data_IF_813456115963
#
_entry.id   IF_813456115963
#
_cell.length_a   1.000
_cell.length_b   1.000
_cell.length_c   1.000
_cell.angle_alpha   90.00
_cell.angle_beta   90.00
_cell.angle_gamma   90.00
#
_symmetry.space_group_name_H-M   'P 1'
#
loop_
_entity.id
_entity.type
_entity.pdbx_description
1 polymer ?
#
# COMPACT_ATOMS: atom_id res chain seq x y z
N UNK A 1 8.50 -6.14 -15.69
CA UNK A 1 8.40 -7.75 -15.89
C UNK A 1 6.72 -7.79 -14.65
N UNK A 2 6.32 -8.57 -15.28
CA UNK A 2 5.15 -8.94 -14.65
C UNK A 2 5.41 -10.20 -12.98
N UNK A 3 4.56 -9.60 -12.69
CA UNK A 3 3.79 -10.84 -11.15
C UNK A 3 4.55 -11.87 -12.00
N UNK A 4 4.05 -12.53 -12.91
CA UNK A 4 4.28 -13.64 -14.34
C UNK A 4 5.40 -14.39 -13.70
N UNK A 5 6.80 -13.70 -13.81
CA UNK A 5 8.43 -13.90 -13.56
C UNK A 5 8.69 -14.38 -11.76
N UNK A 6 8.12 -13.69 -11.29
CA UNK A 6 8.46 -14.28 -9.59
C UNK A 6 7.93 -15.41 -8.90
N UNK A 7 6.52 -15.47 -10.05
CA UNK A 7 5.44 -16.84 -9.89
C UNK A 7 6.21 -18.81 -10.20
N UNK A 8 7.02 -17.96 -11.18
CA UNK A 8 8.01 -19.36 -11.92
C UNK A 8 9.07 -19.75 -11.83
N UNK A 9 9.99 -18.80 -11.01
CA UNK A 9 10.88 -18.76 -10.61
C UNK A 9 11.83 -19.79 -9.62
N UNK A 10 10.37 -19.98 -8.86
CA UNK A 10 10.13 -20.85 -7.64
C UNK A 10 9.65 -22.09 -7.31
N UNK A 11 9.39 -22.78 -9.06
CA UNK A 11 8.38 -24.05 -9.28
C UNK A 11 9.32 -24.73 -9.78
N UNK A 12 10.36 -25.99 -9.79
CA UNK A 12 10.84 -26.24 -10.51
C UNK A 12 9.95 -27.38 -11.62
N UNK A 13 8.93 -27.08 -11.28
CA UNK A 13 7.83 -27.98 -12.15
C UNK A 13 7.44 -27.51 -13.49
N UNK A 14 7.96 -26.18 -13.73
CA UNK A 14 7.80 -24.77 -14.82
C UNK A 14 8.88 -24.70 -15.74
N UNK A 15 10.14 -24.81 -15.08
CA UNK A 15 11.47 -24.72 -15.71
C UNK A 15 11.53 -25.04 -17.46
N UNK A 16 10.87 -25.86 -17.70
CA UNK A 16 10.48 -27.02 -19.23
C UNK A 16 9.24 -26.44 -19.65
N UNK A 17 8.39 -25.72 -19.34
CA UNK A 17 7.51 -25.29 -19.91
C UNK A 17 7.23 -24.00 -21.03
N UNK A 18 6.36 -24.31 -21.93
CA UNK A 18 5.78 -22.95 -22.98
C UNK A 18 5.33 -22.02 -22.48
N UNK A 19 5.54 -21.00 -22.81
CA UNK A 19 4.64 -19.62 -22.39
C UNK A 19 3.37 -20.25 -22.78
N UNK A 20 2.53 -20.90 -23.11
CA UNK A 20 0.92 -21.22 -23.69
C UNK A 20 0.60 -21.67 -22.28
N UNK A 21 1.78 -23.16 -22.17
CA UNK A 21 1.22 -23.78 -20.83
C UNK A 21 1.29 -23.34 -19.45
N UNK A 22 2.03 -21.87 -19.29
CA UNK A 22 2.06 -21.24 -17.98
C UNK A 22 1.11 -20.29 -18.17
N UNK A 23 0.51 -19.60 -18.99
CA UNK A 23 -0.75 -19.09 -19.62
C UNK A 23 -2.05 -19.88 -19.10
N UNK A 24 -2.19 -20.64 -19.44
CA UNK A 24 -3.45 -21.72 -19.42
C UNK A 24 -3.31 -22.20 -17.91
N UNK A 25 -2.28 -22.54 -17.24
CA UNK A 25 -1.97 -22.68 -15.85
C UNK A 25 -2.18 -21.52 -15.14
N UNK A 26 -1.72 -20.12 -14.89
CA UNK A 26 -2.01 -19.02 -14.76
C UNK A 26 -3.74 -19.16 -14.90
N UNK A 27 -3.85 -19.40 -16.17
CA UNK A 27 -5.93 -18.89 -16.17
C UNK A 27 -6.38 -19.75 -15.59
N UNK A 28 -6.30 -21.13 -15.36
CA UNK A 28 -7.31 -22.09 -14.59
C UNK A 28 -6.73 -21.78 -12.94
N UNK A 29 -5.69 -21.43 -12.35
CA UNK A 29 -5.50 -21.11 -11.30
C UNK A 29 -6.53 -19.88 -10.80
N UNK A 30 -5.92 -19.21 -11.43
CA UNK A 30 -7.55 -17.32 -11.26
C UNK A 30 -9.18 -18.10 -11.58
N UNK A 31 -9.34 -18.81 -12.39
CA UNK A 31 -10.48 -19.23 -12.38
C UNK A 31 -10.75 -19.98 -11.31
N UNK A 32 -10.08 -20.98 -10.46
CA UNK A 32 -10.27 -21.67 -9.10
C UNK A 32 -10.22 -20.62 -7.86
N UNK A 33 -9.41 -19.63 -7.93
CA UNK A 33 -9.34 -18.24 -7.13
C UNK A 33 -10.80 -17.91 -7.22
N UNK A 34 -11.26 -17.42 -8.56
CA UNK A 34 -12.44 -16.93 -8.41
C UNK A 34 -13.53 -17.39 -8.25
N UNK A 35 -13.69 -18.83 -8.51
CA UNK A 35 -14.82 -19.73 -8.37
C UNK A 35 -14.79 -19.91 -6.70
N UNK A 36 -13.60 -20.35 -6.12
CA UNK A 36 -13.31 -20.29 -4.53
C UNK A 36 -14.51 -19.14 -3.66
N UNK A 37 -13.65 -18.06 -4.38
CA UNK A 37 -14.10 -16.35 -3.82
C UNK A 37 -15.29 -16.72 -4.11
N UNK A 38 -16.14 -16.51 -5.00
CA UNK A 38 -17.66 -16.92 -5.09
C UNK A 38 -18.42 -17.72 -4.96
N UNK A 39 -17.96 -19.07 -4.55
CA UNK A 39 -18.74 -20.01 -3.59
C UNK A 39 -18.90 -19.60 -2.07
N UNK A 40 -17.33 -18.82 -1.66
CA UNK A 40 -17.83 -18.67 0.06
C UNK A 40 -18.51 -17.22 -0.05
N UNK A 41 -18.34 -16.30 -0.83
CA UNK A 41 -19.71 -15.29 -0.70
C UNK A 41 -21.19 -15.73 -1.28
N UNK A 42 -20.98 -16.91 -2.17
CA UNK A 42 -22.75 -17.68 -2.20
C UNK A 42 -23.31 -18.28 -1.12
N UNK A 43 -22.09 -18.93 -0.33
CA UNK A 43 -22.16 -20.03 0.73
C UNK A 43 -22.72 -18.50 2.13
N UNK A 44 -21.73 -17.59 2.36
CA UNK A 44 -21.83 -16.29 3.61
C UNK A 44 -23.15 -15.93 3.15
N UNK A 45 -23.91 -15.63 1.78
CA UNK A 45 -25.21 -15.00 1.17
C UNK A 45 -26.49 -16.18 1.77
N UNK A 46 -26.09 -16.90 1.77
CA UNK A 46 -26.78 -18.47 1.71
C UNK A 46 -27.19 -18.35 3.58
N UNK A 47 -26.53 -18.29 4.00
CA UNK A 47 -26.15 -18.37 5.29
C UNK A 47 -26.68 -16.63 5.90
N UNK A 48 -26.15 -16.05 5.45
CA UNK A 48 -27.05 -14.39 6.32
C UNK A 48 -28.58 -14.43 5.58
N UNK A 49 -28.97 -15.20 4.77
CA UNK A 49 -30.34 -14.67 4.28
C UNK A 49 -30.68 -16.09 5.48
N UNK A 50 -30.48 -16.86 5.89
CA UNK A 50 -31.39 -17.70 7.14
C UNK A 50 -31.41 -16.97 8.66
N UNK A 51 -30.49 -15.74 8.78
CA UNK A 51 -30.75 -14.90 9.78
C UNK A 51 -31.52 -13.91 9.41
N UNK A 52 -32.69 -13.59 10.83
CA UNK A 52 -33.59 -12.71 10.67
C UNK A 52 -32.64 -11.12 10.70
N UNK A 53 -32.00 -10.96 10.91
CA UNK A 53 -31.39 -9.68 11.40
C UNK A 53 -30.59 -9.26 9.55
N UNK A 54 -30.11 -10.59 8.84
CA UNK A 54 -29.55 -10.62 7.21
C UNK A 54 -28.41 -9.14 7.52
N UNK A 55 -28.43 -8.32 6.36
CA UNK A 55 -27.25 -7.51 6.10
C UNK A 55 -27.09 -5.75 7.03
N UNK A 56 -27.45 -6.61 8.78
CA UNK A 56 -27.70 -5.15 9.56
C UNK A 56 -27.08 -4.65 9.30
N UNK A 57 -25.60 -4.34 9.87
CA UNK A 57 -24.52 -3.55 9.35
C UNK A 57 -24.31 -2.84 8.24
N UNK A 58 -24.74 -2.94 6.93
CA UNK A 58 -24.94 -2.01 6.03
C UNK A 58 -26.07 -1.20 6.03
N UNK A 59 -27.10 -1.07 7.60
CA UNK A 59 -27.82 0.33 7.85
C UNK A 59 -26.96 1.13 8.10
N UNK A 60 -25.36 1.16 8.49
CA UNK A 60 -24.79 2.09 8.58
C UNK A 60 -24.11 2.68 7.72
N UNK A 61 -24.36 4.28 6.85
CA UNK A 61 -23.64 4.83 6.50
C UNK A 61 -22.13 5.07 6.09
N UNK A 62 -22.00 5.47 7.55
CA UNK A 62 -20.20 4.93 7.86
C UNK A 62 -19.87 4.22 7.13
N UNK A 63 -19.97 2.59 7.69
CA UNK A 63 -19.34 1.32 7.28
C UNK A 63 -19.69 1.39 5.33
N UNK A 64 -20.54 1.48 4.76
CA UNK A 64 -20.16 2.07 3.35
C UNK A 64 -19.06 2.93 2.48
N UNK A 65 -19.18 3.54 3.61
CA UNK A 65 -18.26 4.54 2.79
C UNK A 65 -16.97 4.20 3.38
N UNK A 66 -16.40 4.00 4.41
CA UNK A 66 -15.50 2.71 4.58
C UNK A 66 -14.92 1.92 4.12
N UNK A 67 -16.03 1.03 4.00
CA UNK A 67 -16.08 -0.22 2.58
C UNK A 67 -15.19 0.51 1.33
N UNK A 68 -15.87 1.35 0.85
CA UNK A 68 -15.36 2.09 -0.24
C UNK A 68 -14.09 2.75 0.02
N UNK A 69 -13.74 3.49 0.65
CA UNK A 69 -12.42 4.08 1.53
C UNK A 69 -11.44 2.98 1.25
N UNK A 70 -11.54 1.86 2.09
CA UNK A 70 -10.50 1.19 1.90
C UNK A 70 -10.46 0.28 1.19
N UNK A 71 -11.44 -0.08 0.09
CA UNK A 71 -11.25 -0.57 -1.30
C UNK A 71 -10.22 0.27 -2.20
N UNK A 72 -10.42 1.46 -1.96
CA UNK A 72 -9.51 2.78 -3.00
C UNK A 72 -8.08 3.03 -2.16
N UNK A 73 -8.65 2.94 -1.20
CA UNK A 73 -7.18 2.91 -0.22
C UNK A 73 -5.71 1.97 -0.57
N UNK A 74 -6.40 0.69 -0.09
CA UNK A 74 -5.85 -0.58 -0.37
C UNK A 74 -5.01 -0.13 -1.41
N UNK A 75 -6.08 -0.23 -2.81
CA UNK A 75 -5.89 -0.33 -4.27
C UNK A 75 -4.56 0.95 -4.32
N UNK A 76 -4.60 2.12 -4.14
CA UNK A 76 -3.23 3.05 -3.98
C UNK A 76 -2.22 2.44 -3.59
N UNK A 77 -2.10 2.58 -2.01
CA UNK A 77 -0.99 1.18 -1.43
C UNK A 77 -0.36 0.72 -2.30
N UNK A 78 -1.06 -0.54 -2.94
CA UNK A 78 -0.68 -2.16 -3.27
C UNK A 78 0.06 -1.05 -4.51
N UNK A 79 -0.89 -0.49 -5.85
CA UNK A 79 -0.29 0.30 -6.83
C UNK A 79 1.06 0.82 -6.84
N UNK A 80 1.20 1.68 -5.76
CA UNK A 80 2.48 2.21 -6.06
C UNK A 80 3.73 1.26 -5.80
N UNK A 81 3.52 0.49 -5.14
CA UNK A 81 4.87 -0.39 -5.12
C UNK A 81 4.67 -1.68 -5.72
N UNK A 82 3.77 -1.85 -6.16
CA UNK A 82 3.69 -3.18 -7.62
C UNK A 82 4.19 -2.34 -9.18
N UNK A 83 4.12 -0.89 -9.19
CA UNK A 83 4.33 -0.04 -10.69
C UNK A 83 6.16 0.28 -10.51
N UNK A 84 6.52 0.69 -9.00
CA UNK A 84 7.79 1.06 -8.42
C UNK A 84 8.89 0.23 -9.52
N UNK A 85 8.99 -0.59 -9.21
CA UNK A 85 9.93 -1.67 -9.90
C UNK A 85 10.10 -1.37 -11.36
N UNK A 86 8.66 -1.39 -12.16
CA UNK A 86 8.98 -1.27 -13.09
C UNK A 86 9.11 0.19 -13.87
N UNK A 87 8.67 0.98 -12.95
CA UNK A 87 9.17 2.43 -13.01
C UNK A 87 10.62 2.88 -13.07
N UNK A 88 11.33 1.91 -12.04
CA UNK A 88 13.19 1.73 -12.10
C UNK A 88 13.69 1.14 -12.89
N UNK A 89 13.19 0.21 -13.92
CA UNK A 89 13.62 -1.09 -14.48
C UNK A 89 13.34 -0.39 -16.16
N UNK A 90 12.14 0.05 -16.11
CA UNK A 90 12.02 0.71 -17.64
C UNK A 90 12.64 1.53 -18.57
N UNK A 91 13.71 1.02 -19.55
CA UNK A 91 14.66 2.49 -20.46
C UNK A 91 13.73 2.97 -21.17
N UNK A 92 13.45 4.17 -21.15
CA UNK A 92 12.77 5.36 -21.82
C UNK A 92 13.83 5.92 -23.05
N UNK A 93 14.89 5.03 -22.78
CA UNK A 93 15.72 5.90 -24.06
C UNK A 93 17.27 5.69 -23.20
N UNK A 94 18.95 5.35 -24.11
CA UNK A 94 19.53 6.56 -23.51
C UNK A 94 20.17 5.45 -22.16
N UNK A 95 19.77 4.46 -21.56
CA UNK A 95 19.89 3.68 -20.36
C UNK A 95 19.02 4.23 -19.13
N UNK A 96 18.18 5.49 -19.52
CA UNK A 96 17.21 6.01 -18.49
C UNK A 96 16.37 5.76 -18.22
N UNK A 97 15.63 5.68 -16.93
CA UNK A 97 14.35 4.89 -16.89
C UNK A 97 13.26 6.69 -16.93
N UNK A 98 11.55 6.41 -16.28
CA UNK A 98 10.75 7.31 -16.69
C UNK A 98 10.87 8.47 -15.80
N UNK A 99 11.58 8.39 -14.69
CA UNK A 99 11.74 9.29 -13.96
C UNK A 99 13.30 9.78 -14.00
N UNK A 100 14.05 9.62 -14.74
CA UNK A 100 15.56 10.67 -15.22
C UNK A 100 16.77 10.05 -14.72
N UNK A 101 16.21 8.75 -13.73
CA UNK A 101 17.78 8.01 -12.77
C UNK A 101 18.09 6.91 -14.15
N UNK A 102 19.31 6.54 -13.94
CA UNK A 102 19.84 5.69 -14.54
C UNK A 102 19.12 4.38 -14.18
N UNK A 103 18.82 2.55 -15.31
CA UNK A 103 18.25 1.93 -15.62
C UNK A 103 18.63 1.17 -14.40
N UNK A 104 17.45 0.54 -13.34
CA UNK A 104 18.25 0.00 -12.14
C UNK A 104 17.96 -1.50 -12.62
N UNK A 105 18.71 -2.80 -12.44
CA UNK A 105 18.46 -3.95 -12.30
C UNK A 105 17.68 -4.58 -11.01
N UNK A 106 17.18 -5.75 -11.08
CA UNK A 106 16.20 -6.01 -10.24
C UNK A 106 16.77 -5.97 -8.56
N UNK A 107 17.84 -6.63 -8.45
CA UNK A 107 18.52 -6.25 -7.31
C UNK A 107 18.68 -4.79 -6.56
N UNK A 108 18.84 -3.87 -7.33
CA UNK A 108 19.03 -2.68 -7.50
C UNK A 108 18.12 -1.96 -6.65
N UNK A 109 17.00 -2.22 -7.74
CA UNK A 109 15.37 -1.82 -7.39
C UNK A 109 14.95 -2.47 -6.10
N UNK A 110 15.07 -3.66 -5.88
CA UNK A 110 14.37 -3.82 -4.46
C UNK A 110 14.52 -3.59 -3.26
N UNK A 111 15.61 -2.68 -3.03
CA UNK A 111 15.99 -1.56 -2.03
C UNK A 111 15.16 -1.06 -1.51
N UNK A 112 14.69 0.13 -2.67
CA UNK A 112 13.32 0.69 -3.13
C UNK A 112 11.98 0.30 -2.36
N UNK A 113 12.16 -0.79 -2.81
CA UNK A 113 10.85 -1.53 -2.95
C UNK A 113 10.87 -1.78 -0.88
N UNK A 114 11.59 -2.37 -0.77
CA UNK A 114 11.99 -2.66 0.86
C UNK A 114 11.59 -1.25 1.11
N UNK A 115 12.42 -0.44 1.23
CA UNK A 115 11.88 1.10 1.71
C UNK A 115 10.65 1.47 1.67
N UNK A 116 10.07 1.37 0.66
CA UNK A 116 8.50 1.36 0.45
C UNK A 116 7.33 0.95 1.58
N UNK A 117 7.72 -0.58 1.74
CA UNK A 117 7.29 -1.51 2.70
C UNK A 117 7.86 -1.46 3.80
N UNK A 118 9.24 -0.34 3.87
CA UNK A 118 9.38 -0.20 5.62
C UNK A 118 8.83 1.26 5.70
N UNK A 119 8.44 1.87 5.10
CA UNK A 119 7.89 3.38 5.28
C UNK A 119 6.25 3.16 5.77
N UNK A 120 5.84 2.00 5.42
CA UNK A 120 4.55 1.52 6.14
C UNK A 120 4.43 0.62 7.28
N UNK A 121 5.46 0.10 8.06
CA UNK A 121 6.25 -0.61 9.02
C UNK A 121 6.50 0.82 10.24
N UNK A 122 7.14 1.50 9.55
CA UNK A 122 7.42 2.91 10.78
C UNK A 122 5.65 3.24 10.74
N UNK A 123 5.10 3.95 9.76
CA UNK A 123 3.78 4.76 10.50
C UNK A 123 3.01 3.87 10.75
N UNK A 124 2.80 2.36 10.78
CA UNK A 124 1.93 1.68 11.65
C UNK A 124 2.39 1.19 13.24
N UNK A 125 3.70 1.18 13.72
CA UNK A 125 4.26 1.38 14.55
C UNK A 125 4.06 2.40 14.93
N UNK A 126 4.45 3.50 14.90
CA UNK A 126 4.53 4.53 15.40
C UNK A 126 2.92 5.11 15.56
N UNK A 127 1.82 4.93 14.89
CA UNK A 127 0.42 5.22 14.84
C UNK A 127 -0.40 3.39 15.97
N UNK A 128 0.32 3.19 15.68
CA UNK A 128 -0.12 1.80 17.53
C UNK A 128 0.44 2.38 18.88
N UNK A 129 0.89 3.33 18.74
CA UNK A 129 1.51 4.08 20.13
C UNK A 129 -0.15 5.22 20.65
N UNK A 130 -0.72 5.44 19.55
CA UNK A 130 -2.36 6.23 20.19
C UNK A 130 -3.20 4.79 21.03
N UNK A 131 -2.82 3.93 20.87
CA UNK A 131 -3.88 2.68 20.95
C UNK A 131 -3.44 2.17 22.19
N UNK A 132 -2.19 2.89 23.10
CA UNK A 132 -2.05 2.75 24.66
C UNK A 132 -2.25 3.48 25.52
N UNK A 133 -2.63 2.99 27.03
CA UNK A 133 -3.11 3.95 27.57
C UNK A 133 -2.13 4.72 28.46
N UNK A 134 -1.33 5.31 27.94
CA UNK A 134 0.12 5.57 29.01
C UNK A 134 -0.05 7.34 28.71
N UNK A 135 1.00 7.70 29.93
CA UNK A 135 0.98 9.25 29.95
C UNK A 135 1.48 10.28 28.70
N UNK A 136 1.04 11.05 28.80
CA UNK A 136 0.76 12.09 27.53
C UNK A 136 2.32 12.36 27.13
N UNK A 137 3.35 12.07 28.26
CA UNK A 137 4.64 12.63 28.18
C UNK A 137 5.68 11.16 27.49
N UNK A 138 5.45 10.60 28.16
CA UNK A 138 5.70 9.12 27.52
C UNK A 138 5.27 9.01 26.07
N UNK A 139 3.64 9.31 25.66
CA UNK A 139 3.21 9.08 24.38
C UNK A 139 4.42 10.29 22.88
N UNK A 140 4.47 11.09 23.65
CA UNK A 140 4.80 12.32 22.88
C UNK A 140 6.79 11.85 22.24
N UNK A 141 7.28 11.03 23.29
CA UNK A 141 8.51 10.46 23.48
C UNK A 141 8.85 9.31 22.97
N UNK A 142 7.61 8.60 22.93
CA UNK A 142 7.63 7.22 21.74
C UNK A 142 7.37 7.75 20.45
N UNK A 143 6.41 8.69 20.22
CA UNK A 143 5.77 9.35 18.88
C UNK A 143 7.23 9.36 18.14
N UNK A 144 8.36 10.37 18.87
CA UNK A 144 9.53 10.52 18.11
C UNK A 144 10.77 9.62 17.89
N UNK A 145 10.43 8.24 18.88
CA UNK A 145 11.36 7.54 19.31
C UNK A 145 11.33 6.55 18.24
N UNK A 146 10.34 5.96 17.98
CA UNK A 146 9.33 4.50 17.31
C UNK A 146 9.51 4.15 15.44
N UNK A 147 9.67 6.16 15.02
CA UNK A 147 9.76 5.90 13.26
C UNK A 147 11.56 5.34 13.36
N UNK A 148 12.69 6.15 14.54
CA UNK A 148 13.77 5.80 13.91
C UNK A 148 14.27 4.31 14.29
N UNK A 149 13.62 3.58 15.00
CA UNK A 149 13.60 2.68 15.70
C UNK A 149 13.76 1.53 14.58
N UNK A 150 12.31 1.65 14.39
CA UNK A 150 11.93 1.17 13.14
C UNK A 150 12.20 1.01 12.02
N UNK A 151 12.98 2.21 11.67
CA UNK A 151 13.73 2.97 10.44
C UNK A 151 15.13 2.15 10.20
N UNK A 152 15.44 2.35 11.20
CA UNK A 152 17.03 1.10 11.89
C UNK A 152 16.79 -0.19 11.66
N UNK A 153 15.44 -0.79 12.06
CA UNK A 153 15.21 -2.14 11.58
C UNK A 153 15.66 -2.64 10.55
N UNK A 154 14.79 -1.58 9.46
CA UNK A 154 14.68 -1.02 7.74
C UNK A 154 16.41 -1.37 6.97
N UNK A 155 17.12 -0.23 7.83
CA UNK A 155 18.07 -0.03 7.52
C UNK A 155 19.00 -1.26 7.38
N UNK A 156 18.68 -1.97 8.96
CA UNK A 156 19.53 -3.04 9.16
C UNK A 156 19.34 -4.64 8.18
N UNK A 157 17.97 -4.47 7.95
CA UNK A 157 17.42 -5.54 7.12
C UNK A 157 17.95 -5.12 5.21
N UNK A 158 17.96 -3.81 4.87
CA UNK A 158 18.67 -3.53 3.83
C UNK A 158 20.14 -3.80 3.67
N UNK A 159 20.81 -3.54 4.92
CA UNK A 159 22.59 -4.11 4.80
C UNK A 159 22.99 -5.26 4.69
N UNK A 160 21.88 -6.18 4.32
CA UNK A 160 22.36 -7.63 4.10
C UNK A 160 22.00 -8.20 2.71
N UNK A 161 21.66 -7.48 1.76
CA UNK A 161 21.60 -7.38 0.31
C UNK A 161 22.19 -6.04 -0.29
N UNK A 162 21.38 -5.13 -0.25
CA UNK A 162 21.89 -3.74 -0.88
C UNK A 162 22.03 -2.79 0.48
N UNK A 163 22.88 -2.54 0.71
CA UNK A 163 22.54 -0.85 1.27
C UNK A 163 22.54 0.36 1.15
N UNK A 164 21.93 0.96 1.88
CA UNK A 164 21.14 2.35 2.24
C UNK A 164 22.53 3.64 1.77
N UNK A 165 22.76 4.35 0.95
CA UNK A 165 24.06 5.12 1.19
C UNK A 165 23.74 6.67 2.23
N UNK A 166 24.54 7.06 2.81
CA UNK A 166 24.55 7.86 3.90
C UNK A 166 23.49 9.40 3.41
N UNK A 167 23.41 9.21 2.08
CA UNK A 167 22.34 10.17 1.55
C UNK A 167 20.70 10.33 1.31
N UNK A 168 20.95 8.70 1.30
CA UNK A 168 18.84 7.78 0.91
C UNK A 168 18.88 7.73 2.35
N UNK A 169 19.62 7.73 3.47
CA UNK A 169 19.56 7.41 5.13
C UNK A 169 18.68 9.06 5.51
N UNK A 170 19.67 9.73 4.88
CA UNK A 170 19.45 11.23 5.31
C UNK A 170 17.93 12.12 4.80
N UNK A 171 17.96 11.79 3.70
CA UNK A 171 16.13 12.16 3.05
C UNK A 171 15.29 11.28 3.48
N UNK A 172 15.60 10.08 3.68
CA UNK A 172 14.39 9.15 4.15
C UNK A 172 14.19 9.39 5.81
N UNK A 173 15.02 9.91 6.07
CA UNK A 173 15.03 10.60 8.05
C UNK A 173 14.22 11.66 8.07
N UNK A 174 14.84 12.59 6.87
CA UNK A 174 13.75 13.92 6.91
C UNK A 174 12.22 13.49 6.71
N UNK A 175 11.60 12.84 5.75
CA UNK A 175 10.45 12.51 5.20
C UNK A 175 10.12 12.07 6.67
N UNK A 176 10.58 11.20 7.45
CA UNK A 176 10.32 10.26 8.85
C UNK A 176 10.01 11.75 9.72
N UNK A 177 10.63 12.47 9.81
CA UNK A 177 10.41 14.20 10.79
C UNK A 177 8.81 14.59 9.96
N UNK A 178 8.92 14.66 8.99
CA UNK A 178 7.35 15.26 7.96
C UNK A 178 6.59 14.55 8.42
N UNK A 179 6.63 13.51 8.55
CA UNK A 179 5.60 12.05 9.19
C UNK A 179 5.27 12.51 10.69
N UNK A 180 6.01 12.71 11.57
CA UNK A 180 6.35 12.85 13.01
C UNK A 180 5.43 14.33 13.21
N UNK A 181 5.75 14.65 12.25
CA UNK A 181 4.92 16.62 12.44
C UNK A 181 3.81 16.38 12.05
N UNK A 182 3.15 15.47 10.90
CA UNK A 182 2.05 14.86 11.02
C UNK A 182 0.77 14.46 11.95
N UNK A 183 2.04 13.49 12.53
CA UNK A 183 1.37 12.91 13.76
C UNK A 183 1.30 13.81 15.29
N UNK A 184 1.84 14.85 15.14
CA UNK A 184 1.73 15.82 16.33
C UNK A 184 0.81 16.65 15.59
N UNK A 185 0.33 17.49 14.62
CA UNK A 185 -0.59 18.12 14.35
C UNK A 185 -2.08 17.82 14.26
N UNK A 186 -2.38 16.32 14.14
CA UNK A 186 -3.47 15.61 14.11
C UNK A 186 -3.72 15.27 15.84
N UNK A 187 -2.97 15.52 16.60
CA UNK A 187 -3.19 15.21 17.96
C UNK A 187 -4.24 14.28 18.11
N UNK A 188 -3.77 12.86 18.06
CA UNK A 188 -4.63 11.60 18.19
C UNK A 188 -6.23 11.51 17.84
N UNK A 189 -6.43 12.26 16.45
CA UNK A 189 -7.67 12.33 15.76
C UNK A 189 -7.81 11.72 14.38
N UNK A 190 -8.62 10.81 14.72
CA UNK A 190 -8.05 10.06 13.18
C UNK A 190 -8.73 10.58 11.94
N UNK A 191 -9.97 11.32 11.86
CA UNK A 191 -9.74 12.64 11.03
C UNK A 191 -9.17 13.11 10.60
N UNK A 192 -8.28 13.74 11.55
CA UNK A 192 -7.03 14.83 11.12
C UNK A 192 -6.08 14.01 10.68
N UNK A 193 -5.87 12.86 11.37
CA UNK A 193 -4.70 12.08 10.60
C UNK A 193 -4.82 11.61 9.56
N UNK A 194 -6.29 11.34 8.83
CA UNK A 194 -6.20 10.72 7.50
C UNK A 194 -6.17 12.01 6.74
N UNK A 195 -6.84 13.42 6.67
CA UNK A 195 -6.80 14.69 6.03
C UNK A 195 -5.18 15.22 6.09
N UNK A 196 -4.64 15.08 6.71
CA UNK A 196 -3.50 15.13 6.71
C UNK A 196 -2.58 14.29 6.03
N UNK A 197 -2.73 13.19 6.10
CA UNK A 197 -2.12 12.04 5.50
C UNK A 197 -2.06 11.69 4.04
N UNK A 198 -3.57 12.17 3.84
CA UNK A 198 -4.04 12.05 2.44
C UNK A 198 -3.73 13.26 1.66
N UNK A 199 -3.44 14.63 2.43
CA UNK A 199 -2.92 15.52 1.88
C UNK A 199 -1.45 15.61 0.97
N UNK A 200 -0.81 15.05 2.22
CA UNK A 200 0.71 14.63 2.06
C UNK A 200 1.32 13.94 1.36
N UNK A 201 0.03 13.10 1.19
CA UNK A 201 0.32 11.37 -0.17
C UNK A 201 -0.09 12.31 -1.60
N UNK A 202 -0.59 12.98 -1.83
CA UNK A 202 -1.45 13.94 -2.66
C UNK A 202 -0.04 15.16 -3.32
N UNK A 203 0.48 15.80 -2.06
CA UNK A 203 1.35 16.01 -2.97
C UNK A 203 2.63 15.53 -3.34
N UNK A 204 3.01 14.11 -2.04
CA UNK A 204 3.90 13.44 -2.60
C UNK A 204 4.00 12.38 -4.08
N UNK A 205 2.85 12.26 -4.35
CA UNK A 205 2.64 11.83 -5.73
C UNK A 205 2.90 12.94 -6.85
N UNK A 206 2.32 13.84 -6.64
CA UNK A 206 2.49 15.60 -7.52
C UNK A 206 3.99 15.49 -7.98
N UNK A 207 4.73 15.81 -6.36
CA UNK A 207 6.04 15.69 -6.71
C UNK A 207 6.63 14.43 -7.64
N UNK A 208 6.23 13.05 -7.13
CA UNK A 208 6.94 12.06 -7.96
C UNK A 208 6.19 12.32 -9.62
N UNK A 209 5.74 12.77 -9.67
CA UNK A 209 5.15 13.08 -11.35
C UNK A 209 5.49 14.00 -12.19
N UNK A 210 5.57 14.95 -11.20
CA UNK A 210 6.11 16.68 -11.92
C UNK A 210 7.69 16.53 -11.61
N UNK A 211 8.33 15.75 -10.79
CA UNK A 211 9.83 15.69 -10.16
C UNK A 211 10.39 14.95 -11.09
N UNK A 212 11.85 14.71 -11.02
CA UNK A 212 12.91 13.88 -11.88
C UNK A 212 14.07 13.52 -10.92
N UNK A 213 14.87 12.34 -10.72
CA UNK A 213 15.82 12.03 -10.74
C UNK A 213 15.18 11.66 -9.46
N UNK A 214 16.24 11.16 -8.12
CA UNK A 214 16.29 11.05 -6.53
C UNK A 214 15.05 12.15 -5.76
N UNK A 215 14.50 12.57 -6.31
CA UNK A 215 13.26 13.72 -6.17
C UNK A 215 12.09 13.04 -5.98
N UNK A 216 12.03 12.63 -7.56
CA UNK A 216 11.04 11.57 -7.87
C UNK A 216 10.58 10.62 -7.20
N UNK A 217 12.12 9.55 -7.14
CA UNK A 217 12.07 8.52 -6.53
C UNK A 217 11.39 8.91 -4.88
N UNK A 218 12.33 9.25 -3.99
CA UNK A 218 11.91 9.57 -2.70
C UNK A 218 10.20 10.32 -2.65
N UNK A 219 9.80 10.76 -3.24
CA UNK A 219 8.41 11.24 -3.36
C UNK A 219 7.65 9.98 -3.56
N UNK A 220 7.88 9.26 -4.73
CA UNK A 220 6.78 7.57 -4.70
C UNK A 220 7.50 6.94 -3.44
N UNK A 221 8.28 6.78 -2.89
CA UNK A 221 8.80 6.28 -1.55
C UNK A 221 7.84 6.98 -0.59
N UNK A 222 7.46 7.97 -0.23
CA UNK A 222 6.87 8.31 0.57
C UNK A 222 5.06 8.36 0.91
N UNK A 223 4.98 7.81 -0.41
CA UNK A 223 3.36 6.93 -0.34
C UNK A 223 3.23 5.80 0.53
N UNK A 224 4.82 5.25 1.18
CA UNK A 224 4.66 3.89 1.86
C UNK A 224 4.53 4.41 3.12
N UNK A 225 5.41 5.98 3.30
CA UNK A 225 5.24 6.60 4.77
C UNK A 225 3.83 6.94 5.09
N UNK A 226 3.22 7.51 4.41
CA UNK A 226 1.61 8.46 4.18
C UNK A 226 0.42 7.65 4.28
N UNK A 227 0.94 6.40 3.50
CA UNK A 227 -0.44 5.24 3.54
C UNK A 227 -0.43 4.39 4.77
N UNK A 228 0.27 4.36 5.53
CA UNK A 228 0.91 3.23 6.70
C UNK A 228 -0.39 3.55 7.54
N UNK A 229 -0.65 4.93 8.14
CA UNK A 229 -1.73 4.70 9.48
C UNK A 229 -3.04 5.07 8.65
N UNK A 230 -3.69 5.13 7.06
CA UNK A 230 -5.35 5.04 6.92
C UNK A 230 -5.38 3.66 6.71
N UNK A 231 -5.10 2.80 6.88
CA UNK A 231 -6.10 1.55 7.50
C UNK A 231 -6.44 1.95 8.78
N UNK A 232 -6.05 1.72 9.57
CA UNK A 232 -6.40 1.77 11.43
C UNK A 232 -7.54 3.08 11.20
N UNK A 233 -6.59 3.98 11.04
CA UNK A 233 -8.04 5.03 10.78
C UNK A 233 -9.33 4.95 10.30
N UNK A 234 -8.90 4.52 9.06
CA UNK A 234 -10.70 4.28 8.41
C UNK A 234 -11.48 3.11 8.79
N UNK A 235 -10.83 2.21 9.52
CA UNK A 235 -11.59 0.69 9.79
C UNK A 235 -11.57 1.24 11.11
N UNK A 236 -11.11 1.81 11.99
CA UNK A 236 -11.73 2.58 13.07
C UNK A 236 -13.14 3.37 12.98
N UNK A 237 -12.86 4.15 12.54
CA UNK A 237 -13.87 4.97 12.00
C UNK A 237 -15.18 4.84 11.74
N UNK A 238 -15.04 3.55 10.75
CA UNK A 238 -16.21 3.28 9.96
C UNK A 238 -17.27 1.91 11.16
N UNK A 239 -16.09 1.17 11.92
CA UNK A 239 -16.77 0.38 13.22
C UNK A 239 -17.51 1.26 14.21
N UNK A 240 -17.36 2.16 14.53
CA UNK A 240 -17.35 3.18 15.53
C UNK A 240 -19.26 3.22 15.33
N UNK A 241 -19.91 2.45 16.59
CA UNK A 241 -21.31 3.06 17.09
C UNK A 241 -21.75 1.67 16.25
N UNK A 242 -21.25 0.68 15.48
CA UNK A 242 -22.22 -0.58 14.86
C UNK A 242 -22.58 -1.94 16.08
N UNK A 243 -22.44 -1.55 17.39
CA UNK A 243 -22.85 -2.44 18.30
C UNK A 243 -22.47 -3.91 18.46
N UNK A 244 -23.75 -4.40 18.08
CA UNK A 244 -23.59 -6.16 17.99
C UNK A 244 -23.44 -6.54 16.25
N UNK A 245 -23.22 -5.55 15.38
CA UNK A 245 -23.06 -5.67 14.23
C UNK A 245 -21.37 -5.31 13.95
N UNK A 246 -20.20 -5.06 15.01
CA UNK A 246 -18.85 -4.77 14.71
C UNK A 246 -18.25 -5.77 13.72
N UNK A 247 -18.70 -6.96 14.07
CA UNK A 247 -18.21 -8.10 13.62
C UNK A 247 -18.42 -8.55 12.35
N UNK A 248 -19.62 -8.13 11.86
CA UNK A 248 -20.13 -8.25 10.34
C UNK A 248 -19.55 -6.94 9.58
N UNK A 249 -19.42 -5.81 9.93
CA UNK A 249 -18.76 -4.74 9.66
C UNK A 249 -17.31 -4.82 9.61
N UNK A 250 -16.57 -5.20 10.47
CA UNK A 250 -15.02 -5.91 10.04
C UNK A 250 -15.03 -6.67 9.16
N UNK A 251 -16.26 -7.52 8.90
CA UNK A 251 -15.67 -8.92 8.25
C UNK A 251 -15.90 -7.74 6.12
N UNK A 252 -16.30 -7.00 6.28
CA UNK A 252 -16.94 -6.32 4.93
C UNK A 252 -15.60 -5.37 4.41
N UNK A 253 -15.10 -4.85 6.02
CA UNK A 253 -13.97 -3.87 5.63
C UNK A 253 -12.76 -5.07 5.22
N UNK A 254 -12.73 -6.10 5.47
CA UNK A 254 -11.37 -6.63 5.40
C UNK A 254 -11.78 -7.37 3.42
N UNK A 255 -12.70 -7.46 3.63
CA UNK A 255 -13.23 -7.97 1.88
C UNK A 255 -12.87 -6.94 0.88
N UNK A 256 -12.66 -5.55 1.31
CA UNK A 256 -12.41 -4.00 0.61
C UNK A 256 -10.67 -4.20 0.45
N UNK A 257 -9.77 -5.04 0.75
CA UNK A 257 -8.57 -5.55 0.24
C UNK A 257 -8.70 -5.86 -0.85
N UNK A 258 -9.61 -6.44 -1.66
CA UNK A 258 -9.70 -6.69 -2.93
C UNK A 258 -8.99 -5.45 -4.16
N UNK A 259 -9.42 -4.09 -3.19
CA UNK A 259 -8.99 -2.82 -4.42
C UNK A 259 -7.88 -3.58 -4.49
N UNK A 260 -6.35 -3.79 -3.53
CA UNK A 260 -5.21 -4.42 -3.89
C UNK A 260 -5.19 -4.85 -4.99
N UNK A 261 -6.20 -5.83 -5.39
CA UNK A 261 -5.89 -6.84 -6.72
C UNK A 261 -6.55 -6.06 -7.81
N UNK A 262 -7.48 -5.36 -7.90
CA UNK A 262 -8.33 -4.43 -8.88
C UNK A 262 -7.52 -3.39 -9.48
N UNK A 263 -6.69 -2.72 -8.79
CA UNK A 263 -6.28 -1.27 -9.05
C UNK A 263 -4.74 -1.26 -9.86
N UNK A 264 -4.35 -2.48 -8.99
CA UNK A 264 -2.70 -2.14 -9.97
C UNK A 264 -3.00 -2.86 -11.75
N UNK A 265 -3.57 -4.00 -11.31
CA UNK A 265 -3.65 -4.30 -12.99
C UNK A 265 -4.76 -2.82 -13.71
N UNK A 266 -5.44 -2.26 -13.61
CA UNK A 266 -6.16 -1.14 -14.22
C UNK A 266 -4.96 0.00 -14.41
N UNK A 267 -4.04 0.41 -12.92
CA UNK A 267 -3.50 1.01 -13.49
C UNK A 267 -2.07 1.08 -14.57
N UNK A 268 -2.04 -0.51 -14.15
CA UNK A 268 -0.84 -0.94 -15.21
C UNK A 268 -0.97 -0.77 -16.47
N UNK A 269 -3.12 -1.09 -16.91
CA UNK A 269 -3.16 -1.20 -18.56
C UNK A 269 -3.34 0.99 -18.72
N UNK A 270 -3.38 0.98 -18.03
CA UNK A 270 -3.08 2.66 -18.14
C UNK A 270 -2.14 3.62 -18.52
N UNK A 271 -0.99 2.56 -17.80
CA UNK A 271 0.37 2.59 -18.13
C UNK A 271 1.07 2.65 -19.41
N UNK A 272 0.03 1.33 -20.24
CA UNK A 272 0.17 0.94 -21.29
C UNK A 272 -0.02 2.01 -22.46
N UNK A 273 -1.30 2.58 -22.27
CA UNK A 273 -1.85 3.06 -23.23
C UNK A 273 -0.92 4.62 -22.64
N UNK A 274 -1.16 5.04 -21.66
CA UNK A 274 -0.29 6.53 -21.34
C UNK A 274 0.69 6.96 -21.28
N UNK A 275 1.46 5.81 -20.83
CA UNK A 275 3.28 5.62 -20.41
C UNK A 275 2.80 5.62 -18.55
N UNK A 276 3.88 5.27 -17.59
CA UNK A 276 4.01 5.19 -16.67
C UNK A 276 3.92 5.95 -15.69
N UNK A 277 4.21 7.13 -15.35
CA UNK A 277 4.45 8.25 -14.84
C UNK A 277 3.24 9.00 -14.94
N UNK A 278 2.46 9.22 -16.96
CA UNK A 278 1.08 9.53 -16.64
C UNK A 278 -0.07 8.46 -16.07
N UNK A 279 0.12 7.36 -16.17
CA UNK A 279 -0.78 6.33 -15.00
C UNK A 279 -1.01 6.94 -13.74
N UNK A 280 -0.11 7.13 -12.61
CA UNK A 280 0.07 7.77 -11.88
C UNK A 280 -1.33 8.83 -11.45
N UNK A 281 -1.08 9.62 -11.86
CA UNK A 281 -2.14 10.47 -11.75
C UNK A 281 -3.59 9.72 -11.96
N UNK A 282 -4.22 8.87 -11.80
CA UNK A 282 -5.05 7.90 -11.49
C UNK A 282 -5.24 7.88 -10.26
N UNK A 283 -4.22 7.50 -9.57
CA UNK A 283 -4.13 7.08 -7.90
C UNK A 283 -4.18 8.33 -7.28
N UNK A 284 -4.56 9.80 -8.00
CA UNK A 284 -4.77 10.68 -7.12
C UNK A 284 -5.87 11.31 -6.96
N UNK A 285 -7.33 10.67 -8.05
CA UNK A 285 -8.34 10.94 -8.40
C UNK A 285 -9.11 9.98 -7.42
N UNK A 286 -8.58 8.54 -6.87
CA UNK A 286 -8.94 7.50 -6.34
C UNK A 286 -8.97 8.06 -4.52
#
# INVERSE_FOLDING_TARGET
MCIRDSFYSYTPAFENSSVEDLEITRLVLTLVCLISVFALVFRANSSASKNSEGWGALKYPQLAWGMLAIFTYVGVEVTIQSNLGELLKADIGEGINAIGLPVLDEAQSAKYIALYWGGLMIGRWTGSIGAFDISESLKKILLFITPFIAFGVVIAVNAFSNPLTFSEIGIFSLLIVIQIIGFYLAKDNALKIMAIFSLLGVIAMLIGIFGSGEIALFAFLTGGLFCSIMWPCIFSLSITGLGKYTSQGSSFLVMMILGGAIIPPLQGKLADIFGMITSYLSLIHI
#
